data_IF_676801089444
#
_entry.id   IF_676801089444
#
_cell.length_a   1.000
_cell.length_b   1.000
_cell.length_c   1.000
_cell.angle_alpha   90.00
_cell.angle_beta   90.00
_cell.angle_gamma   90.00
#
_symmetry.space_group_name_H-M   'P 1'
#
loop_
_entity.id
_entity.type
_entity.pdbx_description
1 polymer ?
#
# COMPACT_ATOMS: atom_id res chain seq x y z
N UNK A 1 22.15 -49.63 -46.50
CA UNK A 1 22.51 -49.51 -44.59
C UNK A 1 23.50 -49.06 -44.54
N UNK A 2 23.79 -47.91 -44.18
CA UNK A 2 24.80 -47.41 -43.51
C UNK A 2 24.29 -46.49 -43.18
N UNK A 3 24.71 -46.47 -41.46
CA UNK A 3 23.96 -45.61 -40.66
C UNK A 3 25.57 -44.61 -40.25
N UNK A 4 24.89 -42.89 -40.60
CA UNK A 4 25.94 -42.28 -39.92
C UNK A 4 26.18 -41.66 -38.78
N UNK A 5 26.84 -41.87 -37.88
CA UNK A 5 27.04 -41.65 -36.81
C UNK A 5 27.56 -40.34 -36.63
N UNK A 6 26.41 -38.91 -36.70
CA UNK A 6 27.18 -37.91 -35.99
C UNK A 6 27.76 -37.63 -34.54
N UNK A 7 28.83 -37.56 -34.71
CA UNK A 7 29.55 -37.38 -33.37
C UNK A 7 29.16 -35.60 -32.91
N UNK A 8 28.57 -35.53 -32.25
CA UNK A 8 27.82 -34.16 -31.80
C UNK A 8 29.06 -33.84 -30.38
N UNK A 9 30.35 -33.10 -31.22
CA UNK A 9 31.13 -32.35 -30.34
C UNK A 9 30.40 -31.29 -28.78
N UNK A 10 30.43 -32.26 -28.60
CA UNK A 10 29.78 -31.27 -26.79
C UNK A 10 31.08 -29.92 -26.70
N UNK A 11 31.14 -29.25 -27.06
CA UNK A 11 32.15 -27.81 -26.39
C UNK A 11 31.68 -27.32 -25.71
N UNK A 12 32.41 -28.28 -24.07
CA UNK A 12 32.22 -27.34 -23.07
C UNK A 12 33.24 -26.26 -23.17
N UNK A 13 32.67 -25.56 -23.36
CA UNK A 13 33.33 -24.20 -22.83
C UNK A 13 33.56 -24.20 -21.68
N UNK A 14 34.81 -24.58 -21.01
CA UNK A 14 35.06 -24.30 -19.76
C UNK A 14 35.44 -22.98 -19.36
N UNK A 15 34.12 -22.27 -18.81
CA UNK A 15 35.13 -21.06 -18.82
C UNK A 15 36.19 -21.19 -17.54
N UNK A 16 36.96 -20.36 -18.03
CA UNK A 16 38.17 -19.78 -17.15
C UNK A 16 37.69 -19.35 -15.80
N UNK A 17 37.91 -20.65 -14.65
CA UNK A 17 37.95 -20.27 -13.69
C UNK A 17 38.42 -18.73 -12.71
N UNK A 18 37.69 -18.15 -12.46
CA UNK A 18 38.01 -16.77 -12.28
C UNK A 18 39.28 -16.80 -10.97
N UNK A 19 40.55 -16.36 -11.00
CA UNK A 19 41.53 -16.17 -10.11
C UNK A 19 41.76 -15.13 -9.52
N UNK A 20 41.06 -13.97 -9.95
CA UNK A 20 41.75 -12.69 -9.61
C UNK A 20 40.41 -11.95 -8.28
N UNK A 21 41.08 -11.76 -7.36
CA UNK A 21 40.06 -10.36 -6.53
C UNK A 21 39.78 -9.52 -6.86
N UNK A 22 38.25 -9.19 -6.79
CA UNK A 22 37.53 -8.33 -7.51
C UNK A 22 38.13 -6.40 -7.22
N UNK A 23 37.89 -5.85 -8.46
CA UNK A 23 37.95 -4.59 -8.02
C UNK A 23 37.12 -3.60 -7.24
N UNK A 24 37.71 -3.26 -5.92
CA UNK A 24 36.69 -1.93 -5.24
C UNK A 24 37.75 -0.57 -5.58
N UNK A 25 36.43 -0.30 -6.00
CA UNK A 25 36.44 1.12 -6.08
C UNK A 25 35.46 2.30 -4.96
N UNK A 26 36.75 2.88 -4.07
CA UNK A 26 35.81 4.07 -3.07
C UNK A 26 35.90 5.24 -3.81
N UNK A 27 34.50 5.56 -3.91
CA UNK A 27 34.32 6.57 -4.49
C UNK A 27 33.41 8.01 -3.81
N UNK A 28 33.17 7.69 -2.13
CA UNK A 28 32.81 8.70 -1.65
C UNK A 28 33.22 8.29 -0.44
N UNK A 29 33.38 9.30 0.46
CA UNK A 29 33.61 8.80 2.14
C UNK A 29 33.14 10.33 2.85
N UNK A 30 32.18 10.09 3.73
CA UNK A 30 31.74 11.26 4.47
C UNK A 30 32.03 10.81 5.57
N UNK A 31 32.57 11.56 6.99
CA UNK A 31 32.66 11.63 8.29
C UNK A 31 30.98 12.07 8.63
N UNK A 32 30.50 11.77 9.79
CA UNK A 32 29.60 12.00 10.84
C UNK A 32 30.12 12.08 12.02
N UNK A 33 29.38 12.70 13.03
CA UNK A 33 30.08 12.19 14.76
C UNK A 33 30.39 10.94 15.02
N UNK A 34 29.18 10.51 14.69
CA UNK A 34 29.46 8.91 15.08
C UNK A 34 29.35 7.70 13.99
N UNK A 35 29.92 7.88 12.76
CA UNK A 35 29.91 6.58 11.67
C UNK A 35 30.28 7.50 10.35
N UNK A 36 31.05 6.59 9.76
CA UNK A 36 31.55 7.12 8.37
C UNK A 36 30.62 6.44 7.07
N UNK A 37 30.05 6.98 6.23
CA UNK A 37 29.25 6.94 4.90
C UNK A 37 30.31 6.10 3.82
N UNK A 38 30.39 5.32 3.61
CA UNK A 38 31.44 5.14 2.81
C UNK A 38 30.46 4.25 1.31
N UNK A 39 30.53 5.34 -0.29
CA UNK A 39 29.99 4.74 -1.12
C UNK A 39 31.23 4.22 -1.96
N UNK A 40 30.93 2.49 -2.17
CA UNK A 40 31.86 1.70 -2.66
C UNK A 40 31.11 1.03 -3.83
N UNK A 41 32.54 0.14 -4.76
CA UNK A 41 31.46 -0.50 -5.84
C UNK A 41 32.51 -1.03 -6.46
N UNK A 42 31.69 -2.69 -6.55
CA UNK A 42 32.89 -3.81 -7.45
C UNK A 42 32.67 -4.02 -8.72
N UNK A 43 33.63 -3.99 -9.38
CA UNK A 43 33.67 -4.53 -10.75
C UNK A 43 33.36 -5.56 -11.54
N UNK A 44 32.48 -6.83 -10.39
CA UNK A 44 31.85 -8.01 -10.31
C UNK A 44 31.42 -8.53 -8.78
N UNK A 45 30.35 -9.59 -8.99
CA UNK A 45 29.78 -9.95 -7.50
C UNK A 45 30.33 -10.27 -7.01
N UNK A 46 30.09 -10.06 -5.72
CA UNK A 46 31.43 -10.50 -4.51
C UNK A 46 30.46 -10.02 -3.50
N UNK A 47 31.18 -9.91 -1.71
CA UNK A 47 31.15 -9.35 -1.05
C UNK A 47 32.21 -8.18 -0.67
N UNK A 48 31.70 -7.34 -0.10
CA UNK A 48 32.45 -6.00 0.67
C UNK A 48 32.13 -5.53 1.81
N UNK A 49 33.48 -5.37 2.58
CA UNK A 49 33.59 -4.64 4.14
C UNK A 49 34.25 -3.35 4.18
N UNK A 50 33.94 -2.21 4.81
CA UNK A 50 35.04 -1.65 5.67
C UNK A 50 34.95 -1.60 7.25
N UNK A 51 35.81 -0.99 7.35
CA UNK A 51 35.82 -0.82 9.12
C UNK A 51 36.38 0.37 9.39
N UNK A 52 36.51 0.68 10.48
CA UNK A 52 37.33 1.65 11.12
C UNK A 52 38.43 1.02 12.46
N UNK A 53 39.89 1.59 12.19
CA UNK A 53 40.34 1.22 13.37
C UNK A 53 40.99 2.86 13.94
N UNK A 54 40.85 3.05 15.27
CA UNK A 54 41.28 4.69 15.68
C UNK A 54 42.72 4.96 15.18
N UNK A 55 43.11 5.67 15.35
CA UNK A 55 44.58 6.06 13.95
C UNK A 55 45.64 5.45 15.04
N UNK A 56 45.74 5.99 16.32
CA UNK A 56 46.65 5.50 17.03
C UNK A 56 47.23 3.99 16.96
N UNK A 57 46.55 3.36 16.61
CA UNK A 57 46.75 1.77 16.88
C UNK A 57 47.73 1.05 15.65
N UNK A 58 48.21 2.09 14.24
CA UNK A 58 49.13 1.63 13.30
C UNK A 58 49.04 0.39 12.75
N UNK A 59 48.33 -0.39 12.18
CA UNK A 59 48.18 -1.58 12.10
C UNK A 59 47.04 -2.14 10.99
N UNK A 60 47.41 -2.71 9.83
CA UNK A 60 46.37 -2.97 9.27
C UNK A 60 45.61 -4.22 9.93
N UNK A 61 44.04 -4.08 9.59
CA UNK A 61 43.11 -5.36 9.81
C UNK A 61 43.60 -6.83 9.32
N UNK A 62 43.38 -7.91 10.05
CA UNK A 62 43.79 -8.81 8.91
C UNK A 62 42.47 -9.46 8.22
N UNK A 63 42.76 -10.33 7.74
CA UNK A 63 41.50 -10.30 6.67
C UNK A 63 40.27 -11.51 7.49
N UNK A 64 40.53 -11.91 8.20
CA UNK A 64 39.33 -12.50 9.16
C UNK A 64 38.94 -11.68 10.31
N UNK A 65 39.61 -10.38 10.36
CA UNK A 65 38.83 -9.55 11.04
C UNK A 65 37.82 -8.41 10.51
N UNK A 66 38.81 -8.49 9.14
CA UNK A 66 37.74 -7.83 7.69
C UNK A 66 36.21 -8.65 7.29
N UNK A 67 36.35 -10.23 7.39
CA UNK A 67 35.18 -11.06 7.07
C UNK A 67 33.97 -10.96 8.66
N UNK A 68 34.70 -10.36 10.00
CA UNK A 68 34.12 -10.76 11.17
C UNK A 68 33.64 -9.36 11.68
N UNK A 69 34.15 -8.32 11.43
CA UNK A 69 34.03 -7.12 12.52
C UNK A 69 34.72 -7.04 13.76
N UNK A 70 35.27 -8.11 14.04
CA UNK A 70 36.01 -8.52 15.29
C UNK A 70 37.10 -7.91 15.36
N UNK A 71 37.08 -6.97 16.83
CA UNK A 71 38.35 -6.45 17.26
C UNK A 71 38.60 -4.91 16.02
N UNK A 72 37.50 -4.08 16.30
CA UNK A 72 37.96 -3.40 15.16
C UNK A 72 36.48 -2.01 15.93
N UNK A 73 37.21 -0.67 15.55
CA UNK A 73 36.47 0.18 16.71
C UNK A 73 34.77 0.43 15.37
N UNK A 74 34.61 0.26 14.12
CA UNK A 74 33.37 0.17 13.52
C UNK A 74 33.66 -0.78 12.38
N UNK A 75 32.38 -1.26 11.80
CA UNK A 75 32.47 -2.31 10.88
C UNK A 75 30.97 -2.62 10.00
N UNK A 76 31.26 -2.42 8.68
CA UNK A 76 29.57 -2.59 8.07
C UNK A 76 30.05 -3.47 7.01
N UNK A 77 29.19 -4.31 6.00
CA UNK A 77 29.55 -5.09 4.74
C UNK A 77 27.99 -5.69 4.18
N UNK A 78 28.29 -5.63 3.01
CA UNK A 78 27.29 -6.30 2.00
C UNK A 78 27.68 -7.07 1.23
N UNK A 79 26.92 -7.58 0.14
CA UNK A 79 27.11 -8.63 -0.93
C UNK A 79 26.39 -7.40 -1.70
N UNK A 80 27.54 -7.46 -2.88
CA UNK A 80 28.27 -6.63 -3.90
C UNK A 80 27.70 -7.36 -5.14
N UNK A 81 26.93 -6.44 -5.98
CA UNK A 81 26.71 -7.16 -7.84
C UNK A 81 27.64 -5.69 -8.35
N UNK A 82 28.01 -6.30 -9.34
CA UNK A 82 28.83 -5.67 -10.54
C UNK A 82 28.69 -4.32 -10.82
N UNK A 83 29.46 -3.68 -10.62
CA UNK A 83 29.22 -2.29 -11.32
C UNK A 83 28.12 -1.29 -10.49
N UNK A 84 27.57 -1.80 -9.32
CA UNK A 84 26.42 -1.13 -8.42
C UNK A 84 26.93 -0.15 -7.40
N UNK A 85 26.38 0.25 -6.79
CA UNK A 85 27.04 1.60 -6.22
C UNK A 85 26.42 1.40 -4.43
N UNK A 86 26.73 0.79 -3.53
CA UNK A 86 26.60 0.97 -1.82
C UNK A 86 27.38 1.38 -1.50
N UNK A 87 26.55 2.03 -0.57
CA UNK A 87 26.34 3.00 1.04
C UNK A 87 26.85 1.48 2.17
N UNK A 88 28.01 1.60 2.44
CA UNK A 88 28.41 1.14 3.95
C UNK A 88 28.14 2.23 5.04
N UNK A 89 28.01 1.48 5.99
CA UNK A 89 27.75 2.59 7.70
C UNK A 89 28.55 2.10 8.60
N UNK A 90 30.21 2.55 8.79
CA UNK A 90 30.92 2.43 9.82
C UNK A 90 30.77 2.91 10.87
N UNK A 91 29.63 2.75 11.92
CA UNK A 91 29.32 3.19 12.75
C UNK A 91 29.89 2.77 14.22
N UNK A 92 29.75 3.41 15.56
CA UNK A 92 29.92 3.14 16.84
C UNK A 92 31.37 4.48 16.92
N UNK A 93 31.61 4.56 16.34
CA UNK A 93 32.63 5.70 16.02
C UNK A 93 32.81 7.53 17.12
N UNK A 94 33.64 6.97 18.33
CA UNK A 94 34.05 8.12 19.03
C UNK A 94 33.81 9.83 18.22
N UNK A 95 33.41 10.59 18.80
CA UNK A 95 33.09 12.13 18.00
C UNK A 95 34.63 12.62 18.34
N UNK A 96 34.92 13.57 17.03
CA UNK A 96 36.39 14.44 16.90
C UNK A 96 37.80 13.58 17.35
N UNK A 97 37.67 12.26 17.01
CA UNK A 97 38.40 10.60 16.88
C UNK A 97 39.13 11.00 15.17
N UNK A 98 40.02 10.59 15.31
CA UNK A 98 41.33 10.01 13.73
C UNK A 98 40.77 8.40 13.75
N UNK A 99 40.26 8.06 12.71
CA UNK A 99 40.50 6.84 12.14
C UNK A 99 41.05 6.66 11.02
N UNK A 100 41.47 5.32 10.49
CA UNK A 100 41.87 5.00 9.32
C UNK A 100 41.04 3.58 8.97
N UNK A 101 39.95 4.08 7.83
CA UNK A 101 39.31 3.02 7.26
C UNK A 101 40.10 2.08 6.23
N UNK A 102 39.20 0.72 6.82
CA UNK A 102 39.95 -0.10 5.46
C UNK A 102 38.67 -0.54 4.77
N UNK A 103 38.98 -1.05 3.78
CA UNK A 103 38.10 -2.31 2.84
C UNK A 103 38.51 -3.07 2.41
N UNK A 104 37.56 -4.33 2.43
CA UNK A 104 38.49 -5.52 1.82
C UNK A 104 36.76 -6.23 0.77
N UNK A 105 37.35 -6.98 0.17
CA UNK A 105 35.98 -7.38 -1.00
C UNK A 105 36.82 -8.77 -1.35
N UNK A 106 36.31 -9.81 -2.03
CA UNK A 106 36.16 -11.04 -2.09
C UNK A 106 35.19 -11.57 -3.13
N UNK A 107 35.14 -11.87 -4.50
CA UNK A 107 34.22 -12.50 -4.99
C UNK A 107 33.45 -13.53 -5.12
N UNK A 108 32.56 -14.02 -6.13
CA UNK A 108 31.94 -15.04 -5.94
C UNK A 108 32.39 -16.56 -5.75
N UNK A 109 33.81 -16.48 -5.77
CA UNK A 109 34.67 -17.64 -6.05
C UNK A 109 36.03 -17.63 -4.71
N UNK A 110 35.45 -17.08 -3.98
CA UNK A 110 36.23 -16.52 -2.50
C UNK A 110 37.80 -15.89 -2.56
N UNK A 111 38.20 -15.15 -4.06
CA UNK A 111 39.18 -14.96 -4.58
C UNK A 111 39.05 -13.48 -3.74
N UNK A 112 39.69 -13.20 -2.28
CA UNK A 112 39.44 -12.29 -1.60
C UNK A 112 41.06 -11.32 -1.85
N UNK A 113 40.46 -9.85 -1.46
CA UNK A 113 41.80 -9.06 -1.27
C UNK A 113 43.09 -9.72 -0.20
N UNK A 114 44.73 -9.59 -0.60
CA UNK A 114 45.56 -9.95 -0.02
C UNK A 114 45.73 -8.79 1.26
N UNK A 115 46.51 -8.91 2.36
CA UNK A 115 46.68 -8.03 3.08
C UNK A 115 46.89 -6.55 2.47
N UNK A 116 47.98 -6.49 1.39
CA UNK A 116 48.24 -5.38 0.72
C UNK A 116 47.72 -4.80 0.70
N UNK A 117 46.59 -5.46 -0.36
CA UNK A 117 45.16 -4.80 -1.17
C UNK A 117 44.88 -4.38 0.26
N UNK A 118 44.16 -4.42 1.34
CA UNK A 118 43.50 -4.04 2.08
C UNK A 118 44.34 -3.00 2.76
N UNK A 119 45.64 -2.80 2.51
CA UNK A 119 46.04 -1.48 2.97
C UNK A 119 46.56 -0.55 1.93
N UNK A 120 46.54 -0.98 0.93
CA UNK A 120 46.34 0.10 0.13
C UNK A 120 44.67 0.90 -0.02
N UNK A 121 43.96 0.12 0.40
CA UNK A 121 42.44 0.62 0.92
C UNK A 121 42.07 2.04 1.86
N UNK A 122 43.33 2.20 2.83
CA UNK A 122 42.99 3.08 3.77
C UNK A 122 43.34 4.01 3.35
N UNK A 123 42.01 5.34 4.11
CA UNK A 123 41.66 6.58 4.22
C UNK A 123 42.33 7.02 5.53
N UNK A 124 42.47 8.11 5.95
CA UNK A 124 42.15 9.07 7.16
C UNK A 124 41.15 10.26 7.39
N UNK A 125 40.51 9.45 8.39
CA UNK A 125 39.34 10.52 8.41
C UNK A 125 39.29 11.23 9.90
N UNK A 126 38.57 12.04 10.04
CA UNK A 126 38.09 12.60 11.57
C UNK A 126 36.52 12.50 11.66
N UNK A 127 36.16 12.20 12.62
CA UNK A 127 34.87 12.00 13.19
C UNK A 127 34.93 13.85 13.31
N UNK A 128 33.27 14.42 13.34
CA UNK A 128 33.04 15.82 13.65
C UNK A 128 33.42 15.72 15.10
N UNK A 129 33.49 17.35 15.38
CA UNK A 129 34.16 17.72 16.80
C UNK A 129 32.35 17.89 17.61
N UNK A 130 32.58 17.94 18.35
CA UNK A 130 31.38 18.28 19.49
C UNK A 130 29.76 17.18 19.76
N UNK A 131 29.69 17.14 20.81
CA UNK A 131 28.12 15.86 20.86
C UNK A 131 27.80 16.96 19.35
N UNK A 132 26.63 15.97 18.92
CA UNK A 132 25.54 16.46 18.25
C UNK A 132 24.26 16.59 18.93
N UNK A 133 24.53 18.04 19.06
CA UNK A 133 23.31 19.04 19.63
C UNK A 133 22.59 19.92 18.38
N UNK A 134 22.59 19.31 17.08
CA UNK A 134 22.09 19.72 16.23
C UNK A 134 20.79 19.10 16.13
N UNK A 135 19.48 19.58 15.99
CA UNK A 135 18.16 18.57 15.70
C UNK A 135 18.03 18.54 14.32
N UNK A 136 17.69 17.09 14.30
CA UNK A 136 17.79 16.23 12.92
C UNK A 136 16.33 17.43 11.83
N UNK A 137 17.08 17.36 10.18
CA UNK A 137 16.06 18.02 9.32
C UNK A 137 15.56 17.54 9.32
N UNK A 138 13.86 17.02 9.38
CA UNK A 138 13.04 16.21 9.27
C UNK A 138 12.38 16.94 7.44
N UNK A 139 11.60 16.20 6.63
CA UNK A 139 11.22 16.25 5.32
C UNK A 139 10.29 15.20 4.61
N UNK A 140 9.25 15.52 4.11
CA UNK A 140 8.43 14.18 3.78
C UNK A 140 8.84 14.02 2.36
N UNK A 141 9.04 12.94 1.58
CA UNK A 141 9.67 12.44 0.25
C UNK A 141 7.77 12.44 -0.37
N UNK A 142 7.85 12.70 -1.79
CA UNK A 142 6.97 13.15 -3.33
C UNK A 142 6.93 11.09 -3.25
N UNK A 143 5.76 10.63 -3.47
CA UNK A 143 4.37 11.48 -2.88
C UNK A 143 4.44 11.21 -1.44
N UNK A 144 4.25 12.53 -0.72
CA UNK A 144 4.63 12.77 0.60
C UNK A 144 4.00 11.27 1.42
N UNK A 145 2.55 10.95 0.79
CA UNK A 145 1.81 9.91 1.77
C UNK A 145 1.19 9.34 0.26
N UNK A 146 0.77 8.09 0.53
CA UNK A 146 -0.51 7.27 0.04
C UNK A 146 -1.35 6.85 1.02
N UNK A 147 -2.87 7.45 0.63
CA UNK A 147 -4.05 6.70 1.59
C UNK A 147 -5.04 5.72 0.98
N UNK A 148 -5.28 4.80 1.81
CA UNK A 148 -6.09 3.75 1.65
C UNK A 148 -7.55 4.13 2.12
N UNK A 149 -8.33 2.91 2.32
CA UNK A 149 -9.56 3.55 2.98
C UNK A 149 -9.62 3.65 4.86
N UNK A 150 -8.69 2.59 5.44
CA UNK A 150 -8.55 2.19 6.61
C UNK A 150 -6.91 2.82 7.14
N UNK A 151 -6.18 3.16 6.46
CA UNK A 151 -4.73 3.07 6.10
C UNK A 151 -4.34 4.53 5.61
N UNK A 152 -2.92 4.96 5.75
CA UNK A 152 -2.22 5.94 5.35
C UNK A 152 -0.67 5.39 5.59
N UNK A 153 0.15 5.58 4.04
CA UNK A 153 1.60 5.28 3.97
C UNK A 153 2.23 6.62 3.71
N UNK A 154 3.11 6.57 4.41
CA UNK A 154 3.58 8.03 4.88
C UNK A 154 5.12 8.36 4.13
N UNK A 155 5.82 8.61 3.30
CA UNK A 155 7.60 8.49 2.76
C UNK A 155 8.60 9.83 3.41
N UNK A 156 9.22 9.43 4.30
CA UNK A 156 10.08 10.66 5.26
C UNK A 156 11.21 10.60 4.86
N UNK A 157 11.85 11.79 5.25
CA UNK A 157 13.48 11.69 5.04
C UNK A 157 13.81 12.55 6.11
N UNK A 158 15.24 12.54 6.46
CA UNK A 158 15.99 12.78 7.88
C UNK A 158 17.31 13.18 6.89
N UNK A 159 18.15 14.35 6.89
CA UNK A 159 19.22 14.38 7.25
C UNK A 159 20.54 13.94 7.43
N UNK A 160 20.11 13.03 8.88
CA UNK A 160 21.17 11.98 9.19
C UNK A 160 20.56 10.95 9.56
N UNK A 161 21.02 9.74 10.80
CA UNK A 161 20.58 8.75 11.09
C UNK A 161 19.45 9.05 12.28
N UNK A 162 18.14 8.57 12.22
CA UNK A 162 17.08 9.02 13.16
C UNK A 162 16.12 7.59 13.29
N UNK A 163 15.10 7.69 14.35
CA UNK A 163 13.55 7.28 14.55
C UNK A 163 12.64 8.74 14.33
N UNK A 164 11.81 8.03 13.21
CA UNK A 164 10.44 9.21 12.54
C UNK A 164 9.37 8.68 13.67
N UNK A 165 8.31 9.06 14.23
CA UNK A 165 7.16 8.55 14.31
C UNK A 165 6.07 9.39 13.62
N UNK A 166 5.08 8.87 13.29
CA UNK A 166 3.91 9.83 12.82
C UNK A 166 2.89 9.51 12.75
N UNK A 167 1.82 10.42 13.91
CA UNK A 167 0.28 9.89 14.32
C UNK A 167 -0.76 10.60 12.98
N UNK A 168 -1.82 10.26 13.06
CA UNK A 168 -3.02 10.43 12.81
C UNK A 168 -3.86 11.20 13.69
N UNK A 169 -4.71 12.09 13.31
CA UNK A 169 -5.83 12.53 14.82
C UNK A 169 -6.87 12.97 13.57
N UNK A 170 -8.23 12.73 14.14
CA UNK A 170 -9.15 12.48 13.18
C UNK A 170 -9.60 14.35 13.50
N UNK A 171 -9.63 15.00 11.92
CA UNK A 171 -10.51 16.45 12.11
C UNK A 171 -12.24 16.32 11.85
N UNK A 172 -12.68 16.75 13.07
CA UNK A 172 -14.05 16.58 13.26
C UNK A 172 -14.94 18.14 12.66
N UNK A 173 -14.30 18.88 12.27
CA UNK A 173 -14.46 19.99 11.55
C UNK A 173 -13.92 21.50 11.66
N UNK A 174 -13.14 21.86 12.90
CA UNK A 174 -12.25 22.58 13.26
C UNK A 174 -11.00 22.41 12.97
N UNK A 175 -10.33 21.34 12.70
CA UNK A 175 -9.40 21.55 12.30
C UNK A 175 -8.58 20.44 13.70
N UNK A 176 -7.56 19.71 13.68
CA UNK A 176 -6.95 18.86 14.90
C UNK A 176 -5.58 19.62 15.68
N UNK A 177 -5.91 19.89 17.10
CA UNK A 177 -5.23 20.36 18.03
C UNK A 177 -3.88 19.53 17.65
N UNK A 178 -2.91 20.10 17.97
CA UNK A 178 -1.58 19.87 17.36
C UNK A 178 -0.85 18.99 18.65
N UNK A 179 -0.35 17.33 18.34
CA UNK A 179 0.15 17.01 19.58
C UNK A 179 1.21 17.38 19.86
N UNK A 180 1.08 16.97 21.53
CA UNK A 180 2.60 17.00 22.06
C UNK A 180 3.63 16.19 21.62
N UNK A 181 5.08 16.02 21.85
CA UNK A 181 5.72 14.98 21.19
C UNK A 181 5.58 13.80 22.26
N UNK A 182 5.17 13.79 24.04
CA UNK A 182 4.96 13.34 24.65
C UNK A 182 4.01 12.21 24.01
N UNK A 183 2.66 12.63 23.17
CA UNK A 183 1.63 12.09 22.83
C UNK A 183 1.95 11.47 21.44
N UNK A 184 3.26 11.62 21.02
CA UNK A 184 3.23 11.32 19.52
C UNK A 184 4.38 10.02 19.73
N UNK A 185 5.27 9.98 21.36
CA UNK A 185 6.05 8.80 21.21
C UNK A 185 5.59 7.98 22.28
N UNK A 186 4.32 8.42 22.73
CA UNK A 186 3.74 7.35 23.74
C UNK A 186 2.39 6.76 23.37
N UNK A 187 2.00 7.32 21.67
CA UNK A 187 0.52 6.84 20.87
C UNK A 187 -0.44 6.95 21.94
N UNK A 188 -0.67 8.10 22.45
CA UNK A 188 -2.16 8.67 23.19
C UNK A 188 -2.86 9.74 22.30
N UNK A 189 -4.14 9.50 23.20
CA UNK A 189 -4.83 10.85 21.90
C UNK A 189 -4.48 10.31 20.63
N UNK A 190 -4.67 9.57 19.83
CA UNK A 190 -4.37 9.68 18.45
C UNK A 190 -5.17 8.36 17.66
N UNK A 191 -5.59 8.77 16.11
CA UNK A 191 -6.07 7.63 15.87
C UNK A 191 -5.51 6.85 15.11
N UNK A 192 -4.55 6.49 14.93
CA UNK A 192 -3.36 5.78 14.41
C UNK A 192 -2.01 6.32 14.54
N UNK A 193 -1.15 5.49 14.37
CA UNK A 193 0.37 5.68 15.24
C UNK A 193 1.12 4.41 14.49
N UNK A 194 2.64 5.53 13.99
CA UNK A 194 3.62 4.35 13.16
C UNK A 194 5.13 5.02 13.34
N UNK A 195 5.93 3.85 13.04
CA UNK A 195 7.48 4.74 13.39
C UNK A 195 8.37 3.49 12.52
N UNK A 196 9.32 4.94 12.01
CA UNK A 196 10.52 3.69 11.63
C UNK A 196 11.69 4.40 11.70
N UNK A 197 12.53 3.69 11.77
CA UNK A 197 14.60 4.22 11.36
C UNK A 197 14.87 4.54 9.84
N UNK A 198 15.37 5.53 10.41
CA UNK A 198 16.03 6.38 9.14
C UNK A 198 16.95 6.12 9.43
N UNK A 199 17.87 5.49 8.00
CA UNK A 199 19.66 5.18 8.15
C UNK A 199 20.51 5.75 7.03
N UNK A 200 21.42 6.29 7.09
CA UNK A 200 22.54 6.36 5.88
C UNK A 200 22.19 5.14 4.67
N UNK A 201 22.39 4.06 5.42
CA UNK A 201 22.41 2.55 4.41
C UNK A 201 21.32 2.94 3.27
N UNK A 202 20.28 3.66 3.55
CA UNK A 202 18.40 3.55 3.05
C UNK A 202 18.66 5.22 2.44
N UNK A 203 19.98 5.80 2.26
CA UNK A 203 19.82 7.22 1.80
C UNK A 203 18.77 8.33 2.81
N UNK A 204 18.63 7.98 3.96
CA UNK A 204 18.09 8.83 5.04
C UNK A 204 16.79 9.06 4.25
N UNK A 205 15.88 7.57 4.04
CA UNK A 205 14.76 8.01 3.93
C UNK A 205 14.02 6.27 4.40
N UNK A 206 12.63 5.99 4.60
CA UNK A 206 12.09 5.66 4.95
C UNK A 206 10.84 5.86 4.54
N UNK A 207 9.77 4.51 4.76
CA UNK A 207 8.24 4.87 4.63
C UNK A 207 7.50 3.85 6.32
N UNK A 208 6.39 4.90 6.08
CA UNK A 208 5.66 3.89 7.35
C UNK A 208 4.19 3.81 7.56
N UNK A 209 3.05 2.68 7.68
CA UNK A 209 2.40 2.88 7.78
C UNK A 209 1.08 2.47 8.47
N UNK A 210 0.46 3.79 8.94
CA UNK A 210 -0.84 3.96 9.96
C UNK A 210 -1.70 3.56 9.56
N UNK A 211 -2.34 2.14 10.42
CA UNK A 211 -3.25 1.64 10.07
C UNK A 211 -4.58 2.13 11.59
N UNK A 212 -5.79 1.09 10.99
CA UNK A 212 -6.88 1.41 11.78
C UNK A 212 -7.64 2.62 11.44
N UNK A 213 -7.39 3.40 10.59
CA UNK A 213 -8.55 4.68 10.26
C UNK A 213 -9.75 4.18 10.13
N UNK A 214 -11.00 5.38 9.85
CA UNK A 214 -12.45 5.06 9.78
C UNK A 214 -11.62 5.54 8.16
N UNK A 215 -12.88 4.85 7.40
CA UNK A 215 -12.97 5.23 5.90
C UNK A 215 -14.27 6.73 5.57
N UNK A 216 -13.47 7.16 4.48
CA UNK A 216 -14.01 8.60 4.75
C UNK A 216 -13.87 9.56 5.70
N UNK A 217 -13.33 9.28 6.30
CA UNK A 217 -12.76 10.05 7.77
C UNK A 217 -11.54 11.33 7.19
N UNK A 218 -11.73 12.67 7.76
CA UNK A 218 -10.73 13.63 7.64
C UNK A 218 -9.69 13.27 8.70
N UNK A 219 -8.47 13.72 8.39
CA UNK A 219 -7.34 13.41 9.38
C UNK A 219 -6.28 14.55 9.69
N UNK A 220 -5.56 14.61 10.33
CA UNK A 220 -4.64 15.37 10.13
C UNK A 220 -3.35 14.56 10.56
N UNK A 221 -2.11 14.16 9.73
CA UNK A 221 -0.79 13.56 10.04
C UNK A 221 0.02 14.66 10.63
N UNK A 222 0.54 14.27 11.61
CA UNK A 222 1.81 15.16 12.63
C UNK A 222 3.11 13.92 12.49
N UNK A 223 3.96 14.17 12.34
CA UNK A 223 5.23 13.37 12.60
C UNK A 223 6.61 14.69 13.65
N UNK A 224 6.97 13.25 13.99
CA UNK A 224 8.02 13.84 15.02
C UNK A 224 9.89 13.19 14.51
N UNK A 225 10.65 13.49 15.06
CA UNK A 225 11.58 12.65 15.00
C UNK A 225 12.36 12.74 16.11
N UNK A 226 13.71 11.79 16.11
CA UNK A 226 14.91 12.22 17.01
C UNK A 226 15.81 11.61 16.49
N UNK A 227 17.77 12.15 16.34
CA UNK A 227 18.34 11.92 15.55
C UNK A 227 18.70 10.73 16.30
N UNK A 228 20.11 10.30 16.07
CA UNK A 228 20.70 9.42 16.46
C UNK A 228 21.36 9.72 18.41
N UNK A 229 21.59 10.79 18.53
CA UNK A 229 22.63 11.49 19.38
C UNK A 229 21.14 12.03 20.58
N UNK A 230 19.63 11.76 20.09
CA UNK A 230 19.06 12.26 21.08
C UNK A 230 18.21 13.34 21.21
N UNK A 231 18.51 13.97 19.89
CA UNK A 231 17.92 15.19 19.61
C UNK A 231 16.33 15.48 19.04
N UNK A 232 16.11 15.63 19.42
CA UNK A 232 14.47 16.09 19.01
C UNK A 232 14.14 16.86 17.95
N UNK A 233 13.50 16.97 16.89
CA UNK A 233 13.26 18.51 15.74
C UNK A 233 12.23 19.42 16.58
N UNK A 234 11.95 19.24 17.93
CA UNK A 234 11.22 20.19 18.55
C UNK A 234 12.28 20.84 19.48
N UNK A 235 13.52 19.91 19.36
CA UNK A 235 14.24 20.47 20.84
C UNK A 235 15.52 19.55 21.07
N UNK A 236 16.58 19.59 21.63
CA UNK A 236 17.66 18.85 22.16
C UNK A 236 17.73 18.76 24.00
N UNK A 237 18.20 17.80 24.61
CA UNK A 237 18.64 18.00 26.12
C UNK A 237 19.34 19.49 26.05
N UNK A 238 20.31 20.10 25.43
CA UNK A 238 20.33 21.24 25.64
C UNK A 238 19.54 22.72 25.27
N UNK A 239 18.07 22.33 24.50
CA UNK A 239 16.93 23.64 24.07
C UNK A 239 15.94 23.18 24.51
N UNK A 240 14.93 24.14 24.89
CA UNK A 240 13.83 23.83 25.22
C UNK A 240 12.77 23.49 23.89
N UNK A 241 12.03 22.76 24.40
CA UNK A 241 10.82 22.09 23.35
C UNK A 241 10.05 22.96 22.26
N UNK A 242 10.13 23.37 21.18
CA UNK A 242 9.42 24.67 20.59
C UNK A 242 8.32 23.64 19.70
N UNK A 243 7.04 23.63 20.24
CA UNK A 243 5.84 22.70 19.55
C UNK A 243 5.66 23.11 17.89
N UNK A 244 5.93 24.53 17.43
CA UNK A 244 5.89 24.73 16.47
C UNK A 244 6.49 23.78 15.34
N UNK A 245 7.64 23.44 15.81
CA UNK A 245 8.45 22.13 15.12
C UNK A 245 7.77 21.14 14.20
N UNK A 246 6.35 20.33 15.57
CA UNK A 246 5.43 19.44 14.93
C UNK A 246 4.14 20.00 14.46
N UNK A 247 4.18 21.25 14.78
CA UNK A 247 2.85 22.21 13.71
C UNK A 247 3.17 22.01 12.55
N UNK A 248 4.12 22.44 12.02
CA UNK A 248 5.12 22.40 10.60
C UNK A 248 5.02 21.11 9.51
N UNK A 249 4.68 20.16 10.46
CA UNK A 249 4.84 18.91 9.99
C UNK A 249 3.57 18.52 9.48
N UNK A 250 2.26 19.52 9.60
CA UNK A 250 1.23 18.80 9.55
C UNK A 250 0.38 18.98 7.85
N UNK A 251 0.37 17.66 7.85
CA UNK A 251 -0.29 17.51 6.17
C UNK A 251 -1.75 16.62 6.53
N UNK A 252 -2.53 17.67 5.82
CA UNK A 252 -3.99 17.30 6.29
C UNK A 252 -4.38 15.95 4.61
N UNK A 253 -4.98 14.68 5.37
CA UNK A 253 -5.39 13.54 4.01
C UNK A 253 -6.90 13.16 4.42
N UNK A 254 -8.12 12.87 3.53
CA UNK A 254 -8.94 11.91 3.85
C UNK A 254 -8.90 10.42 3.44
N UNK A 255 -8.98 9.43 4.35
CA UNK A 255 -9.24 8.16 3.89
C UNK A 255 -10.10 7.88 2.73
N UNK A 256 -9.85 7.31 1.92
CA UNK A 256 -10.63 6.83 0.70
C UNK A 256 -11.87 6.45 0.95
N UNK A 257 -12.73 6.85 0.70
CA UNK A 257 -14.35 6.53 1.08
C UNK A 257 -14.56 5.24 -0.11
N UNK A 258 -14.57 4.31 0.26
CA UNK A 258 -15.17 2.86 -0.50
C UNK A 258 -16.32 3.22 -0.86
N UNK A 259 -16.83 3.93 -0.04
CA UNK A 259 -18.35 4.62 -0.88
C UNK A 259 -18.42 5.49 -1.08
N UNK A 260 -18.56 5.89 -2.35
CA UNK A 260 -19.34 6.57 -3.17
C UNK A 260 -20.60 5.82 -3.28
N UNK A 261 -21.67 6.20 -2.51
CA UNK A 261 -22.42 5.60 -2.97
C UNK A 261 -23.19 4.86 -4.18
N UNK A 262 -23.78 4.22 -5.02
CA UNK A 262 -24.52 4.39 -5.78
C UNK A 262 -25.45 4.99 -5.82
N UNK A 263 -26.25 5.54 -6.92
CA UNK A 263 -27.36 6.49 -6.88
C UNK A 263 -28.56 5.45 -7.31
N UNK A 264 -29.61 4.80 -6.74
CA UNK A 264 -30.92 4.56 -7.42
C UNK A 264 -31.90 5.56 -7.54
N UNK A 265 -31.91 5.99 -8.83
CA UNK A 265 -33.10 6.49 -9.34
C UNK A 265 -34.46 5.78 -9.81
N UNK A 266 -35.68 5.82 -9.07
CA UNK A 266 -36.91 5.49 -9.50
C UNK A 266 -37.41 6.44 -10.15
N UNK A 267 -37.57 6.08 -11.27
CA UNK A 267 -38.41 7.12 -12.72
C UNK A 267 -39.98 7.55 -12.73
N UNK A 268 -40.45 6.33 -13.03
CA UNK A 268 -41.80 6.07 -12.90
C UNK A 268 -42.45 5.90 -11.15
N UNK A 269 -43.07 5.96 -10.56
CA UNK A 269 -44.08 6.98 -11.27
C UNK A 269 -43.74 8.41 -11.41
N UNK A 270 -42.64 8.50 -10.36
CA UNK A 270 -41.77 9.99 -10.26
C UNK A 270 -40.58 9.85 -9.88
N UNK A 271 -39.09 10.91 -10.62
CA UNK A 271 -38.07 10.82 -9.72
C UNK A 271 -37.73 10.54 -8.62
N UNK A 272 -37.42 9.62 -8.18
CA UNK A 272 -36.92 9.73 -6.62
C UNK A 272 -35.74 8.90 -6.30
N UNK A 273 -34.84 9.38 -5.65
CA UNK A 273 -33.57 9.16 -5.62
C UNK A 273 -33.31 7.94 -4.16
N UNK A 274 -32.62 7.27 -4.19
CA UNK A 274 -32.41 6.34 -3.11
C UNK A 274 -30.37 6.32 -3.27
N UNK A 275 -29.72 6.07 -2.19
CA UNK A 275 -28.66 6.02 -1.66
C UNK A 275 -28.63 4.64 -1.52
N UNK A 276 -27.72 3.73 -2.78
CA UNK A 276 -27.31 2.17 -2.50
C UNK A 276 -25.93 2.04 -2.21
N UNK A 277 -25.43 0.66 -1.79
CA UNK A 277 -24.51 0.44 -1.18
C UNK A 277 -24.09 -0.92 -2.78
N UNK A 278 -23.02 -0.68 -4.02
CA UNK A 278 -22.93 -1.94 -4.45
C UNK A 278 -22.13 -2.95 -3.83
N UNK A 279 -22.38 -4.14 -4.32
CA UNK A 279 -21.95 -5.46 -3.71
C UNK A 279 -20.32 -5.54 -4.33
N UNK A 280 -19.36 -6.45 -3.48
CA UNK A 280 -18.23 -6.40 -3.61
C UNK A 280 -17.54 -6.66 -5.03
N UNK A 281 -18.61 -7.90 -5.41
CA UNK A 281 -18.38 -8.67 -6.55
C UNK A 281 -18.82 -7.58 -7.99
N UNK A 282 -19.78 -6.53 -7.70
CA UNK A 282 -19.93 -5.64 -8.90
C UNK A 282 -18.38 -5.17 -9.50
N UNK A 283 -17.25 -4.72 -8.98
CA UNK A 283 -16.27 -4.79 -9.29
C UNK A 283 -15.57 -5.53 -10.45
N UNK A 284 -16.39 -6.83 -10.60
CA UNK A 284 -15.76 -8.23 -11.53
C UNK A 284 -16.88 -7.95 -12.49
N UNK A 285 -17.80 -7.34 -12.74
CA UNK A 285 -19.09 -7.71 -13.89
C UNK A 285 -19.10 -6.49 -14.88
N UNK A 286 -19.33 -6.89 -16.28
CA UNK A 286 -19.21 -5.90 -17.01
C UNK A 286 -20.22 -4.83 -16.91
N UNK A 287 -19.88 -3.59 -17.48
CA UNK A 287 -20.81 -2.45 -17.40
C UNK A 287 -21.83 -2.58 -17.93
N UNK A 288 -22.35 -3.60 -18.34
CA UNK A 288 -24.12 -4.13 -19.00
C UNK A 288 -24.32 -5.77 -18.41
N UNK A 289 -25.67 -6.00 -18.35
CA UNK A 289 -26.24 -6.55 -17.87
C UNK A 289 -27.29 -6.66 -18.87
N UNK A 290 -28.28 -7.75 -19.15
CA UNK A 290 -28.78 -8.19 -20.32
C UNK A 290 -28.45 -8.53 -21.75
N UNK A 291 -29.46 -8.62 -22.52
CA UNK A 291 -28.93 -8.60 -24.06
C UNK A 291 -29.56 -7.01 -24.08
N UNK A 292 -28.32 -6.36 -24.97
CA UNK A 292 -28.62 -4.74 -25.02
C UNK A 292 -29.40 -4.64 -26.40
N UNK A 293 -30.26 -3.71 -26.19
CA UNK A 293 -31.50 -3.16 -26.57
C UNK A 293 -31.18 -3.00 -28.58
N UNK A 294 -31.79 -3.21 -28.89
CA UNK A 294 -31.70 -3.27 -30.82
C UNK A 294 -31.23 -2.17 -31.14
N UNK A 295 -29.88 -1.90 -31.22
CA UNK A 295 -28.98 -1.00 -31.61
C UNK A 295 -28.13 -0.74 -30.33
N UNK A 296 -28.07 -0.86 -29.70
CA UNK A 296 -26.88 -0.69 -27.98
C UNK A 296 -25.62 -1.97 -28.33
N UNK A 297 -24.33 -1.55 -28.00
CA UNK A 297 -23.64 -1.96 -27.92
C UNK A 297 -23.28 -2.14 -26.71
N UNK A 298 -23.30 -3.90 -25.93
CA UNK A 298 -22.68 -3.57 -24.75
C UNK A 298 -20.88 -3.56 -25.04
N UNK A 299 -20.49 -2.35 -25.17
CA UNK A 299 -18.53 -2.77 -24.99
C UNK A 299 -18.22 -3.61 -23.85
N UNK A 300 -17.61 -4.55 -24.82
CA UNK A 300 -16.83 -5.55 -23.97
C UNK A 300 -15.30 -5.08 -23.91
N UNK A 301 -15.29 -4.00 -24.69
CA UNK A 301 -13.55 -3.19 -24.38
C UNK A 301 -13.15 -3.45 -23.00
N UNK A 302 -12.03 -3.43 -22.63
CA UNK A 302 -10.68 -2.83 -21.87
C UNK A 302 -11.60 -1.54 -21.02
N UNK A 303 -12.08 -0.38 -21.60
CA UNK A 303 -12.64 0.26 -21.18
C UNK A 303 -13.33 0.98 -20.97
N UNK A 304 -14.72 -0.06 -21.09
CA UNK A 304 -15.77 0.08 -20.15
C UNK A 304 -15.99 -0.55 -18.75
N UNK A 305 -15.14 -1.57 -18.96
CA UNK A 305 -14.58 -1.81 -17.43
C UNK A 305 -14.71 -0.22 -16.68
N UNK A 306 -13.76 0.11 -16.78
CA UNK A 306 -13.99 1.89 -16.15
C UNK A 306 -14.96 2.91 -16.27
N UNK A 307 -15.79 2.75 -17.21
CA UNK A 307 -17.16 3.39 -17.07
C UNK A 307 -18.33 2.97 -15.84
N UNK A 308 -18.71 4.21 -15.09
CA UNK A 308 -19.56 3.44 -14.39
C UNK A 308 -21.16 2.81 -14.61
N UNK A 309 -21.11 1.52 -14.35
CA UNK A 309 -22.34 0.78 -15.28
C UNK A 309 -23.59 1.40 -15.03
N UNK A 310 -24.34 1.47 -15.95
CA UNK A 310 -25.96 2.63 -15.95
C UNK A 310 -26.89 1.56 -16.23
N UNK A 311 -27.66 1.31 -15.46
CA UNK A 311 -28.53 0.12 -15.94
C UNK A 311 -29.83 0.84 -16.32
N UNK A 312 -30.35 1.52 -17.28
CA UNK A 312 -31.62 2.32 -17.49
C UNK A 312 -32.55 1.57 -17.67
N UNK A 313 -33.85 1.76 -17.60
CA UNK A 313 -35.17 1.52 -17.80
C UNK A 313 -35.47 0.35 -16.70
N UNK A 314 -34.73 -0.61 -16.19
CA UNK A 314 -34.75 -1.63 -15.56
C UNK A 314 -36.18 -1.72 -14.64
N UNK A 315 -36.91 -2.76 -14.80
CA UNK A 315 -38.07 -3.07 -13.82
C UNK A 315 -38.21 -3.98 -12.45
N UNK A 316 -38.49 -2.91 -11.75
CA UNK A 316 -38.15 -3.71 -10.05
C UNK A 316 -39.26 -4.17 -9.90
N UNK A 317 -38.99 -5.62 -9.61
CA UNK A 317 -40.37 -6.41 -9.09
C UNK A 317 -39.52 -6.63 -7.70
N UNK A 318 -40.56 -7.05 -6.56
CA UNK A 318 -40.65 -7.14 -5.11
C UNK A 318 -41.16 -8.38 -4.80
N UNK A 319 -40.61 -9.12 -4.44
CA UNK A 319 -41.55 -10.68 -3.47
C UNK A 319 -41.10 -10.29 -1.94
N UNK A 320 -41.66 -9.28 -1.46
CA UNK A 320 -41.40 -9.13 -0.13
C UNK A 320 -41.86 -10.12 0.71
N UNK A 321 -43.39 -10.45 0.16
CA UNK A 321 -44.59 -11.23 1.11
C UNK A 321 -43.63 -12.68 0.74
N UNK A 322 -43.07 -13.07 -0.03
CA UNK A 322 -42.58 -14.26 -0.27
C UNK A 322 -41.80 -14.92 0.89
N UNK A 323 -42.30 -16.20 1.65
CA UNK A 323 -41.45 -17.05 2.94
C UNK A 323 -39.77 -16.81 2.75
N UNK A 324 -39.60 -16.69 1.61
CA UNK A 324 -37.82 -17.58 1.65
C UNK A 324 -37.16 -16.32 1.40
N UNK A 325 -37.12 -15.20 1.67
CA UNK A 325 -36.77 -14.04 1.12
C UNK A 325 -35.25 -14.40 -0.05
N UNK A 326 -36.11 -15.17 -0.90
CA UNK A 326 -34.82 -15.69 -1.54
C UNK A 326 -33.96 -16.80 -1.46
N UNK A 327 -34.31 -17.03 -0.25
CA UNK A 327 -33.01 -18.29 0.14
C UNK A 327 -33.63 -19.73 -0.18
N UNK A 328 -34.99 -19.95 0.03
CA UNK A 328 -35.23 -21.23 0.17
C UNK A 328 -36.35 -21.49 -0.84
N UNK A 329 -36.84 -22.62 -1.59
CA UNK A 329 -38.17 -23.02 -2.30
C UNK A 329 -37.54 -22.68 -3.53
N UNK A 330 -38.48 -22.10 -4.86
CA UNK A 330 -38.56 -22.09 -5.96
C UNK A 330 -38.62 -20.23 -5.85
N UNK A 331 -38.05 -19.32 -6.64
CA UNK A 331 -38.38 -18.14 -6.70
C UNK A 331 -39.13 -18.30 -8.26
N UNK A 332 -40.06 -17.22 -8.33
CA UNK A 332 -40.76 -16.96 -9.27
C UNK A 332 -40.19 -16.51 -10.70
N UNK A 333 -40.09 -17.16 -11.85
CA UNK A 333 -38.92 -16.92 -13.07
C UNK A 333 -39.43 -14.88 -12.98
N UNK A 334 -38.43 -14.75 -14.02
CA UNK A 334 -39.07 -13.39 -15.17
C UNK A 334 -39.79 -13.31 -15.62
N UNK A 335 -40.62 -12.40 -16.10
CA UNK A 335 -41.26 -12.28 -16.98
C UNK A 335 -40.46 -12.41 -18.82
N UNK A 336 -40.88 -13.61 -19.24
CA UNK A 336 -39.88 -13.67 -20.45
C UNK A 336 -40.43 -12.31 -21.56
N UNK A 337 -39.58 -11.99 -22.73
CA UNK A 337 -39.64 -10.82 -23.27
C UNK A 337 -40.49 -9.44 -22.47
N UNK A 338 -40.10 -9.09 -21.50
CA UNK A 338 -40.50 -7.73 -20.43
C UNK A 338 -39.26 -6.84 -20.44
N UNK A 339 -37.79 -7.54 -20.81
CA UNK A 339 -37.29 -6.31 -20.74
C UNK A 339 -35.97 -6.68 -19.40
N UNK A 340 -35.04 -5.59 -19.14
CA UNK A 340 -34.27 -6.28 -17.43
C UNK A 340 -34.93 -6.07 -16.43
N UNK A 341 -34.68 -7.00 -15.60
CA UNK A 341 -36.05 -7.03 -14.24
C UNK A 341 -34.69 -6.81 -13.19
N UNK A 342 -35.33 -6.07 -12.32
CA UNK A 342 -34.73 -5.98 -11.08
C UNK A 342 -35.14 -6.93 -9.86
N UNK A 343 -34.84 -8.10 -9.51
CA UNK A 343 -35.58 -8.27 -7.89
C UNK A 343 -35.09 -7.45 -6.85
N UNK A 344 -36.06 -7.35 -6.56
CA UNK A 344 -36.12 -6.69 -4.71
C UNK A 344 -36.52 -7.75 -3.54
N UNK A 345 -35.55 -7.76 -2.78
CA UNK A 345 -35.38 -8.76 -1.68
C UNK A 345 -35.25 -7.91 -0.40
N UNK A 346 -35.55 -8.60 0.85
CA UNK A 346 -34.86 -8.28 2.11
C UNK A 346 -33.89 -9.21 2.75
N UNK A 347 -32.97 -8.35 3.66
CA UNK A 347 -31.96 -9.25 4.54
C UNK A 347 -32.34 -10.08 5.09
N UNK A 348 -31.39 -11.00 5.33
CA UNK A 348 -31.76 -12.45 5.96
C UNK A 348 -32.24 -13.75 5.31
N UNK A 349 -32.02 -14.40 6.18
CA UNK A 349 -32.15 -16.33 6.31
C UNK A 349 -31.30 -16.93 5.59
N UNK A 350 -30.43 -15.84 4.38
CA UNK A 350 -29.15 -17.04 3.65
C UNK A 350 -27.99 -15.68 3.52
N UNK A 351 -26.32 -15.66 3.14
CA UNK A 351 -25.98 -14.67 2.34
C UNK A 351 -26.33 -14.32 0.99
N UNK A 352 -26.01 -12.85 1.11
CA UNK A 352 -25.93 -12.49 -0.31
C UNK A 352 -25.87 -12.95 -1.53
N UNK A 353 -25.05 -13.45 -2.03
CA UNK A 353 -24.15 -14.48 -2.92
C UNK A 353 -25.11 -15.22 -3.29
N UNK A 354 -25.55 -16.39 -2.26
CA UNK A 354 -26.85 -17.26 -2.66
C UNK A 354 -28.09 -16.58 -2.72
N UNK A 355 -28.69 -15.44 -2.53
CA UNK A 355 -30.00 -14.17 -3.04
C UNK A 355 -29.40 -14.17 -4.70
N UNK A 356 -28.11 -13.65 -4.89
CA UNK A 356 -28.36 -13.44 -6.05
C UNK A 356 -27.79 -14.54 -7.01
N UNK A 357 -27.17 -15.57 -7.28
CA UNK A 357 -27.33 -16.82 -7.77
C UNK A 357 -28.87 -17.32 -8.14
N UNK A 358 -29.80 -16.94 -6.73
CA UNK A 358 -30.53 -17.63 -7.29
C UNK A 358 -31.79 -16.64 -7.70
N UNK A 359 -32.22 -15.51 -8.15
CA UNK A 359 -32.05 -14.55 -8.70
C UNK A 359 -31.83 -14.63 -9.99
N UNK A 360 -30.09 -14.81 -10.60
CA UNK A 360 -30.08 -14.91 -12.07
C UNK A 360 -30.58 -16.50 -12.32
N UNK A 361 -30.35 -17.65 -11.22
CA UNK A 361 -31.10 -18.77 -11.71
C UNK A 361 -32.48 -18.70 -12.16
N UNK A 362 -33.36 -17.54 -11.65
CA UNK A 362 -34.88 -17.20 -11.83
C UNK A 362 -34.68 -16.80 -13.20
N UNK A 363 -33.20 -15.87 -13.84
CA UNK A 363 -33.66 -14.94 -14.91
C UNK A 363 -33.55 -13.67 -14.89
N UNK A 364 -33.78 -12.79 -13.35
CA UNK A 364 -33.32 -11.26 -12.99
C UNK A 364 -31.72 -11.15 -13.38
N UNK A 365 -32.14 -9.82 -14.25
CA UNK A 365 -30.63 -9.22 -14.27
C UNK A 365 -30.19 -8.94 -13.09
N UNK A 366 -30.77 -8.16 -12.20
CA UNK A 366 -29.99 -7.72 -10.99
C UNK A 366 -30.61 -8.31 -9.82
N UNK A 367 -30.11 -7.74 -8.71
CA UNK A 367 -30.53 -7.84 -7.51
C UNK A 367 -30.62 -6.28 -6.58
N UNK A 368 -30.92 -6.47 -5.92
CA UNK A 368 -31.48 -5.05 -4.43
C UNK A 368 -32.32 -5.65 -3.02
N UNK A 369 -31.31 -5.27 -2.47
CA UNK A 369 -31.84 -5.58 -1.06
C UNK A 369 -31.89 -4.76 0.32
N UNK A 370 -32.79 -5.25 0.82
CA UNK A 370 -33.53 -4.30 1.70
C UNK A 370 -33.11 -4.98 2.87
N UNK A 371 -32.10 -3.90 3.52
CA UNK A 371 -31.75 -4.24 5.14
C UNK A 371 -33.15 -3.83 5.72
N UNK A 372 -32.70 -4.94 7.09
CA UNK A 372 -34.30 -5.26 7.82
C UNK A 372 -33.46 -4.41 8.95
N UNK A 373 -32.00 -4.05 9.67
CA UNK A 373 -31.51 -3.49 10.99
C UNK A 373 -31.87 -2.45 10.40
N UNK A 374 -32.73 -1.98 12.21
CA UNK A 374 -32.64 -0.76 11.90
C UNK A 374 -31.52 0.60 12.15
N UNK A 375 -31.44 1.54 11.46
CA UNK A 375 -30.52 2.62 11.42
C UNK A 375 -29.82 3.07 12.52
N UNK A 376 -29.05 2.32 13.66
CA UNK A 376 -28.70 2.57 15.03
C UNK A 376 -27.65 3.35 14.86
N UNK A 377 -26.94 3.04 13.88
CA UNK A 377 -24.97 3.71 13.53
C UNK A 377 -24.79 3.36 12.28
N UNK A 378 -24.81 5.27 11.85
CA UNK A 378 -24.72 6.03 10.64
C UNK A 378 -23.25 5.25 10.30
N UNK A 379 -23.07 4.02 9.52
CA UNK A 379 -21.78 4.37 8.98
C UNK A 379 -21.73 3.05 7.55
N UNK A 380 -22.04 1.57 8.01
CA UNK A 380 -22.05 0.56 7.19
C UNK A 380 -23.31 -0.32 6.90
N UNK A 381 -23.88 -0.19 5.74
CA UNK A 381 -24.24 -1.24 5.04
C UNK A 381 -23.68 -2.69 5.08
N UNK A 382 -24.18 -3.86 5.48
CA UNK A 382 -23.21 -4.37 5.33
C UNK A 382 -22.58 -4.43 3.97
N UNK A 383 -21.34 -5.30 4.02
CA UNK A 383 -20.48 -5.35 2.60
C UNK A 383 -21.76 -6.81 2.38
N UNK A 384 -21.74 -6.55 0.98
CA UNK A 384 -22.62 -7.83 0.26
C UNK A 384 -21.10 -8.44 -0.29
N UNK A 385 -20.47 -9.21 0.65
CA UNK A 385 -19.53 -10.14 0.07
C UNK A 385 -19.78 -11.49 -0.48
N UNK A 386 -19.18 -12.31 -1.52
CA UNK A 386 -19.27 -13.96 -2.09
C UNK A 386 -18.75 -14.47 -0.94
N UNK A 387 -19.28 -15.57 -0.73
CA UNK A 387 -18.86 -16.59 0.41
C UNK A 387 -17.68 -17.41 -0.49
N UNK A 388 -17.18 -17.35 -1.27
CA UNK A 388 -16.84 -18.10 -2.14
C UNK A 388 -16.24 -17.54 -3.69
N UNK A 389 -14.69 -17.83 -4.42
CA UNK A 389 -14.42 -16.99 -5.67
C UNK A 389 -15.69 -17.22 -7.02
N UNK A 390 -16.32 -17.72 -6.36
CA UNK A 390 -17.47 -17.83 -7.74
C UNK A 390 -18.67 -17.02 -7.62
N UNK A 391 -18.29 -15.83 -8.42
CA UNK A 391 -19.11 -14.41 -9.10
C UNK A 391 -20.76 -15.18 -9.35
N UNK A 392 -21.50 -14.52 -8.40
CA UNK A 392 -22.90 -14.41 -8.82
C UNK A 392 -23.18 -14.20 -10.02
N UNK A 393 -22.47 -13.34 -10.70
CA UNK A 393 -23.29 -12.92 -12.15
C UNK A 393 -24.39 -12.31 -12.34
N UNK A 394 -24.82 -11.72 -11.28
CA UNK A 394 -25.61 -10.63 -11.67
C UNK A 394 -25.17 -9.28 -10.66
N UNK A 395 -25.51 -8.31 -11.10
CA UNK A 395 -25.00 -6.81 -10.15
C UNK A 395 -25.62 -6.52 -8.85
N UNK A 396 -25.82 -6.14 -7.79
CA UNK A 396 -26.19 -6.35 -6.92
C UNK A 396 -26.01 -4.94 -5.87
N UNK A 397 -27.05 -4.73 -5.04
CA UNK A 397 -27.01 -3.23 -4.30
C UNK A 397 -28.20 -3.99 -2.91
N UNK A 398 -27.50 -2.97 -2.41
CA UNK A 398 -28.16 -3.14 -0.81
C UNK A 398 -28.50 -1.57 -0.53
N UNK A 399 -29.72 -1.39 0.22
CA UNK A 399 -30.11 -0.20 0.86
C UNK A 399 -30.81 -0.19 1.63
N UNK A 400 -30.81 1.07 2.87
CA UNK A 400 -31.14 1.42 3.52
C UNK A 400 -32.71 0.50 4.32
N UNK A 401 -33.17 0.21 5.55
CA UNK A 401 -34.35 0.10 5.94
C UNK A 401 -35.50 1.03 5.95
N UNK A 402 -35.22 1.87 6.19
CA UNK A 402 -35.74 3.45 6.17
C UNK A 402 -36.12 3.48 3.94
N UNK A 403 -35.35 3.37 3.71
CA UNK A 403 -35.42 3.80 2.15
C UNK A 403 -36.22 2.65 1.71
N UNK A 404 -35.65 1.59 1.77
CA UNK A 404 -36.20 0.37 1.12
C UNK A 404 -37.89 -0.12 1.03
N UNK A 405 -37.75 0.23 2.80
CA UNK A 405 -39.50 0.24 3.44
C UNK A 405 -40.41 1.77 2.46
N UNK A 406 -39.79 2.63 1.96
CA UNK A 406 -40.39 3.66 1.23
C UNK A 406 -40.53 3.15 -0.50
N UNK A 407 -39.25 2.47 -0.80
CA UNK A 407 -39.51 2.14 -2.34
C UNK A 407 -40.67 0.69 -2.55
N UNK A 408 -40.25 -0.06 -1.80
CA UNK A 408 -41.51 -1.44 -1.58
C UNK A 408 -43.08 -0.81 -0.87
N UNK A 409 -43.16 0.43 -0.44
CA UNK A 409 -44.74 0.97 -0.16
C UNK A 409 -44.89 1.95 -1.44
N UNK A 410 -43.75 2.31 -2.35
CA UNK A 410 -43.44 2.73 -3.64
C UNK A 410 -44.64 1.86 -4.85
N UNK A 411 -43.74 0.44 -4.29
CA UNK A 411 -43.85 -0.65 -5.58
C UNK A 411 -45.42 -0.87 -5.07
N UNK A 412 -46.27 -1.27 -3.48
CA UNK A 412 -47.24 -1.85 -3.57
C UNK A 412 -48.61 -0.55 -3.89
N UNK A 413 -48.03 0.56 -4.09
CA UNK A 413 -49.30 1.32 -4.69
C UNK A 413 -49.32 1.46 -5.85
N UNK A 414 -48.46 1.11 -6.85
CA UNK A 414 -48.14 1.20 -8.10
C UNK A 414 -49.18 0.17 -9.12
N UNK A 415 -50.03 0.53 -9.95
CA UNK A 415 -50.92 -0.19 -11.18
C UNK A 415 -49.86 -1.29 -11.67
N UNK A 416 -49.07 -0.59 -12.31
CA UNK A 416 -48.69 -1.30 -13.29
C UNK A 416 -48.02 -2.62 -12.99
N UNK A 417 -47.77 -3.02 -11.48
CA UNK A 417 -47.06 -4.14 -11.02
C UNK A 417 -45.72 -3.79 -10.93
N UNK A 418 -45.02 -2.82 -11.72
CA UNK A 418 -43.56 -2.68 -11.40
C UNK A 418 -42.99 -1.11 -11.26
N UNK A 419 -42.02 -0.90 -11.10
CA UNK A 419 -41.11 0.22 -11.25
C UNK A 419 -40.71 0.39 -12.01
N UNK A 420 -40.08 1.12 -12.73
CA UNK A 420 -38.79 1.69 -13.72
C UNK A 420 -38.03 2.00 -13.24
N UNK A 421 -36.49 2.06 -13.29
CA UNK A 421 -35.40 2.64 -12.37
C UNK A 421 -34.66 2.60 -13.52
N UNK A 422 -33.39 3.16 -13.33
CA UNK A 422 -32.20 3.97 -13.71
C UNK A 422 -30.52 4.18 -12.12
N UNK A 423 -30.13 2.44 -12.62
CA UNK A 423 -29.30 2.30 -11.49
C UNK A 423 -27.95 3.50 -12.41
N UNK A 424 -27.06 4.47 -11.56
CA UNK A 424 -25.89 5.26 -11.76
C UNK A 424 -24.81 4.15 -10.55
N UNK A 425 -24.21 3.24 -10.81
CA UNK A 425 -23.25 3.13 -10.02
C UNK A 425 -22.13 3.92 -9.66
N UNK A 426 -21.49 4.00 -8.61
CA UNK A 426 -20.36 4.65 -8.31
C UNK A 426 -19.44 4.09 -9.03
N UNK A 427 -17.85 4.60 -9.34
CA UNK A 427 -16.57 4.40 -9.79
C UNK A 427 -16.47 2.82 -9.36
N UNK A 428 -16.41 1.65 -10.25
CA UNK A 428 -15.85 0.77 -10.10
C UNK A 428 -14.33 0.81 -9.79
N UNK A 429 -13.66 0.15 -9.23
CA UNK A 429 -12.27 0.13 -8.81
C UNK A 429 -11.93 -0.73 -10.86
N UNK A 430 -11.28 -0.03 -10.92
CA UNK A 430 -10.52 -0.51 -12.49
C UNK A 430 -10.05 -1.35 -12.75
N UNK A 431 -10.58 -2.53 -13.48
CA UNK A 431 -9.33 -3.48 -13.77
C UNK A 431 -8.36 -3.63 -14.54
N UNK A 432 -6.73 -2.81 -13.72
CA UNK A 432 -6.14 -2.10 -14.21
C UNK A 432 -5.81 -4.02 -15.12
N UNK A 433 -4.94 -3.59 -16.35
CA UNK A 433 -4.05 -4.50 -16.63
C UNK A 433 -2.60 -4.88 -15.75
N UNK A 434 -2.06 -5.93 -16.39
CA UNK A 434 -0.72 -6.28 -15.57
C UNK A 434 0.25 -4.82 -15.52
N UNK A 435 0.67 -4.58 -14.99
CA UNK A 435 1.44 -3.30 -15.15
C UNK A 435 0.65 -1.92 -14.98
N UNK A 436 -0.71 -1.89 -14.97
CA UNK A 436 -1.17 -0.13 -15.12
C UNK A 436 -1.05 0.48 -13.78
N UNK A 437 -0.85 1.38 -13.50
CA UNK A 437 -1.49 1.91 -12.24
C UNK A 437 -2.48 2.88 -12.45
N UNK A 438 -3.34 2.99 -11.30
CA UNK A 438 -4.58 4.40 -11.24
C UNK A 438 -3.69 5.25 -9.79
N UNK A 439 -4.58 5.85 -9.45
CA UNK A 439 -4.60 6.61 -8.21
C UNK A 439 -4.21 6.14 -6.78
N UNK A 440 -4.56 4.98 -6.70
CA UNK A 440 -4.15 3.96 -5.88
C UNK A 440 -2.94 3.22 -5.97
N UNK A 441 -1.88 3.05 -6.60
CA UNK A 441 -0.70 2.76 -6.91
C UNK A 441 -0.57 1.74 -8.33
N UNK A 442 0.44 0.95 -8.28
CA UNK A 442 0.35 -0.25 -9.23
C UNK A 442 0.12 -1.52 -8.54
N UNK A 443 -1.08 -2.03 -9.17
CA UNK A 443 -1.23 -3.59 -8.48
C UNK A 443 -0.86 -4.43 -9.12
N UNK A 444 -0.35 -5.46 -8.18
CA UNK A 444 0.21 -6.63 -9.42
C UNK A 444 -0.80 -7.80 -8.97
N UNK A 445 -1.85 -8.45 -10.07
CA UNK A 445 -2.68 -9.48 -9.80
C UNK A 445 -1.39 -10.63 -10.13
N UNK A 446 -1.56 -11.55 -8.52
CA UNK A 446 -1.13 -12.63 -9.03
C UNK A 446 -2.18 -13.50 -9.13
N UNK A 447 -2.16 -14.14 -10.40
CA UNK A 447 -3.18 -14.97 -10.87
C UNK A 447 -2.74 -16.05 -10.57
N UNK A 448 -4.37 -16.61 -9.20
CA UNK A 448 -4.43 -17.84 -8.77
C UNK A 448 -5.03 -18.90 -9.80
#
# INVERSE_FOLDING_TARGET
MLAFFTLLWLRLAVCAADTTPPVLQIEDTKPFIFHVLMTVRLNENGFVSCAALETATSYTPSISQMKTGTGLDGYDSTSAVANTYYNLVVAVLAPATLYDLYCYAEDSFVNGFTLSQIAATRQVIATASGGDYVAPVFSYLPPNFVVESTAVTVYVQLNEDGTVWCVAREDTGSGTITPTSAEILLNTNVAAWATTTVQASQNYQSSMRLAGLSEGTTYDLYCFAQDAAGNYIDGTPALASDPSKISATRLPFQTLSIFIPSTLIVTAPGPVQYPVKPAAWNTFLPACTGEPLLGERCERDAESWQKPPQYPNHKLISLDSHPSDGCFGHLPPAARGGGPFVLLLRRGKCAFARKARRARAAGYDALLVVDQQPVQYFSTLPDMIADSDENPGIPSWILGKTDGNALLSTLASYTAGYVTLDITDAYRMPALGIYQSDIYGQRVYMKQ
#
